data_IF_284468029812
#
_entry.id   IF_284468029812
#
_cell.length_a   1.000
_cell.length_b   1.000
_cell.length_c   1.000
_cell.angle_alpha   90.00
_cell.angle_beta   90.00
_cell.angle_gamma   90.00
#
_symmetry.space_group_name_H-M   'P 1'
#
loop_
_entity.id
_entity.type
_entity.pdbx_description
1 polymer ?
#
# COMPACT_ATOMS: atom_id res chain seq x y z
N UNK A 1 7.57 34.48 -8.55
CA UNK A 1 7.64 33.72 -7.84
C UNK A 1 6.77 32.62 -7.80
N UNK A 2 7.13 31.23 -8.53
CA UNK A 2 6.25 30.55 -8.68
C UNK A 2 5.62 29.69 -7.13
N UNK A 3 4.80 29.87 -6.94
CA UNK A 3 4.21 29.44 -5.34
C UNK A 3 4.20 27.82 -5.53
N UNK A 4 4.94 26.81 -4.61
CA UNK A 4 4.92 25.83 -4.64
C UNK A 4 3.72 24.82 -4.39
N UNK A 5 3.67 24.13 -4.86
CA UNK A 5 2.31 23.00 -5.56
C UNK A 5 2.35 22.45 -4.11
N UNK A 6 0.65 23.11 -3.66
CA UNK A 6 1.07 22.71 -2.03
C UNK A 6 0.50 21.49 -1.80
N UNK A 7 0.04 20.54 -2.55
CA UNK A 7 -0.84 19.62 -3.26
C UNK A 7 -0.20 18.76 -4.15
N UNK A 8 -0.02 17.15 -4.23
CA UNK A 8 0.34 16.62 -5.05
C UNK A 8 -1.41 16.10 -5.56
N UNK A 9 -2.24 16.01 -5.12
CA UNK A 9 -3.59 15.69 -5.46
C UNK A 9 -4.58 16.37 -4.60
N UNK A 10 -4.77 17.07 -5.36
CA UNK A 10 -5.73 18.43 -4.56
C UNK A 10 -6.73 17.85 -4.25
N UNK A 11 -7.45 17.23 -5.41
CA UNK A 11 -8.93 16.18 -4.79
C UNK A 11 -8.86 15.40 -4.21
N UNK A 12 -8.36 14.56 -3.48
CA UNK A 12 -7.79 13.75 -2.32
C UNK A 12 -7.39 14.47 -1.08
N UNK A 13 -6.61 15.73 -1.19
CA UNK A 13 -5.80 15.94 -0.25
C UNK A 13 -7.10 17.21 0.28
N UNK A 14 -7.66 17.24 -0.40
CA UNK A 14 -8.41 18.33 0.31
C UNK A 14 -10.38 18.34 -0.01
N UNK A 15 -10.39 16.72 -0.28
CA UNK A 15 -11.55 16.61 0.09
C UNK A 15 -12.55 16.13 0.96
N UNK A 16 -14.33 16.73 1.23
CA UNK A 16 -14.61 16.97 2.59
C UNK A 16 -14.98 15.55 3.04
N UNK A 17 -14.93 15.29 4.41
CA UNK A 17 -14.86 14.07 5.32
C UNK A 17 -15.63 13.24 4.67
N UNK A 18 -16.99 13.81 4.05
CA UNK A 18 -17.63 13.03 3.46
C UNK A 18 -17.48 11.57 2.51
N UNK A 19 -16.87 13.28 1.39
CA UNK A 19 -16.05 12.09 0.29
C UNK A 19 -15.42 11.03 0.96
N UNK A 20 -14.31 11.66 1.60
CA UNK A 20 -13.28 10.76 2.26
C UNK A 20 -13.97 9.19 2.38
N UNK A 21 -14.99 9.47 3.21
CA UNK A 21 -15.62 8.31 3.92
C UNK A 21 -16.23 7.53 2.99
N UNK A 22 -16.98 8.42 2.08
CA UNK A 22 -17.78 7.61 0.70
C UNK A 22 -16.43 6.88 0.04
N UNK A 23 -15.45 7.38 -0.21
CA UNK A 23 -14.41 6.71 -1.50
C UNK A 23 -14.11 5.63 -0.27
N UNK A 24 -13.52 5.06 0.83
CA UNK A 24 -12.74 4.66 1.79
C UNK A 24 -14.01 3.75 2.01
N UNK A 25 -15.32 3.40 1.97
CA UNK A 25 -16.37 2.50 2.40
C UNK A 25 -16.38 1.37 0.80
N UNK A 26 -16.26 2.61 -0.52
CA UNK A 26 -16.43 1.64 -1.24
C UNK A 26 -15.36 0.92 -1.78
N UNK A 27 -13.75 1.60 -1.09
CA UNK A 27 -12.77 0.52 -1.37
C UNK A 27 -12.48 -0.82 -0.72
N UNK A 28 -13.33 -0.44 0.33
CA UNK A 28 -13.29 -1.53 1.58
C UNK A 28 -14.10 -2.48 0.78
N UNK A 29 -15.35 -2.46 0.77
CA UNK A 29 -15.82 -3.07 0.28
C UNK A 29 -15.61 -4.01 -1.13
N UNK A 30 -15.07 -3.11 -1.74
CA UNK A 30 -14.10 -4.09 -3.55
C UNK A 30 -12.89 -4.82 -2.41
N UNK A 31 -12.15 -3.96 -1.51
CA UNK A 31 -11.17 -5.09 -1.00
C UNK A 31 -11.30 -6.05 -0.10
N UNK A 32 -12.45 -5.92 0.40
CA UNK A 32 -12.93 -7.57 0.94
C UNK A 32 -13.20 -8.71 -0.04
N UNK A 33 -14.01 -7.92 -0.57
CA UNK A 33 -15.10 -8.57 -1.62
C UNK A 33 -13.30 -10.01 -2.60
N UNK A 34 -12.72 -8.67 -2.71
CA UNK A 34 -11.34 -9.09 -3.93
C UNK A 34 -10.49 -10.35 -2.86
N UNK A 35 -10.20 -9.92 -1.48
CA UNK A 35 -9.38 -11.02 -1.05
C UNK A 35 -10.25 -12.01 -0.51
N UNK A 36 -11.32 -12.43 -0.35
CA UNK A 36 -12.57 -13.47 0.21
C UNK A 36 -12.50 -14.01 -0.97
N UNK A 37 -12.49 -13.80 -2.45
CA UNK A 37 -12.74 -14.57 -3.61
C UNK A 37 -11.11 -15.22 -3.88
N UNK A 38 -10.07 -14.65 -3.54
CA UNK A 38 -8.95 -14.61 -4.05
C UNK A 38 -7.74 -15.41 -3.47
N UNK A 39 -8.32 -14.83 -2.02
CA UNK A 39 -6.74 -15.52 -0.76
C UNK A 39 -7.74 -16.37 -0.01
N UNK A 40 -7.42 -18.19 -0.27
CA UNK A 40 -7.88 -18.79 0.52
C UNK A 40 -7.83 -18.79 2.13
N UNK A 41 -6.88 -18.52 2.84
CA UNK A 41 -6.57 -18.35 4.22
C UNK A 41 -7.57 -17.14 4.92
N UNK A 42 -7.85 -16.16 3.72
CA UNK A 42 -8.62 -14.81 4.09
C UNK A 42 -10.00 -15.54 4.39
N UNK A 43 -10.19 -16.12 3.19
CA UNK A 43 -11.91 -16.38 3.43
C UNK A 43 -11.75 -17.68 4.28
N UNK A 44 -11.32 -18.14 4.70
CA UNK A 44 -11.59 -19.25 5.81
C UNK A 44 -11.65 -18.63 7.09
N UNK A 45 -10.41 -17.83 7.76
CA UNK A 45 -10.67 -16.88 8.55
C UNK A 45 -11.65 -15.79 8.78
N UNK A 46 -12.75 -15.75 7.43
CA UNK A 46 -13.65 -14.80 7.47
C UNK A 46 -14.74 -15.63 7.96
N UNK A 47 -14.61 -16.89 6.89
CA UNK A 47 -15.98 -17.72 7.58
C UNK A 47 -15.54 -18.61 8.94
N UNK A 48 -15.00 -18.44 9.82
CA UNK A 48 -14.69 -18.80 11.05
C UNK A 48 -14.89 -17.80 11.94
N UNK A 49 -15.07 -16.97 11.85
CA UNK A 49 -15.52 -15.53 12.27
C UNK A 49 -17.44 -15.14 11.84
N UNK A 50 -17.45 -15.71 11.24
CA UNK A 50 -19.29 -15.87 10.95
C UNK A 50 -19.29 -14.51 9.82
N UNK A 51 -18.23 -14.17 9.62
CA UNK A 51 -18.58 -13.27 7.97
C UNK A 51 -18.45 -13.11 7.01
N UNK A 52 -19.11 -12.59 6.20
CA UNK A 52 -19.25 -12.36 4.50
C UNK A 52 -19.15 -11.11 4.30
N UNK A 53 -18.18 -11.42 2.67
CA UNK A 53 -17.90 -9.57 1.75
C UNK A 53 -19.35 -9.29 2.35
N UNK A 54 -20.60 -10.06 2.65
CA UNK A 54 -22.50 -9.03 2.56
C UNK A 54 -22.08 -8.25 3.27
N UNK A 55 -21.71 -8.37 4.79
CA UNK A 55 -21.55 -7.66 5.97
C UNK A 55 -21.05 -7.00 6.14
N UNK A 56 -20.11 -6.34 5.36
CA UNK A 56 -19.38 -4.92 4.94
C UNK A 56 -20.23 -4.11 4.06
N UNK A 57 -20.70 -3.07 4.29
CA UNK A 57 -21.03 -1.96 3.52
C UNK A 57 -20.46 -0.70 3.98
N UNK A 58 -19.80 -0.62 5.25
CA UNK A 58 -18.63 0.87 5.25
C UNK A 58 -17.92 0.58 5.98
N UNK A 59 -16.95 1.50 5.80
CA UNK A 59 -15.86 1.70 6.75
C UNK A 59 -16.13 1.27 8.54
N UNK A 60 -17.48 1.71 8.58
CA UNK A 60 -18.05 0.69 10.22
C UNK A 60 -18.02 -0.04 10.55
N UNK A 61 -17.93 -0.93 9.44
CA UNK A 61 -17.69 -2.59 9.30
C UNK A 61 -16.62 -3.48 9.70
N UNK A 62 -15.80 -2.02 9.30
CA UNK A 62 -14.24 -2.97 9.34
C UNK A 62 -13.79 -3.92 10.88
N UNK A 63 -14.39 -2.83 11.90
CA UNK A 63 -14.81 -4.10 13.67
C UNK A 63 -14.87 -5.40 12.78
N UNK A 64 -15.92 -5.88 12.03
CA UNK A 64 -16.56 -7.01 11.99
C UNK A 64 -15.41 -8.02 11.61
N UNK A 65 -14.11 -7.41 10.47
CA UNK A 65 -12.93 -8.29 9.99
C UNK A 65 -12.28 -9.07 10.84
N UNK A 66 -11.48 -10.26 10.77
CA UNK A 66 -10.38 -10.80 11.78
C UNK A 66 -9.37 -10.05 11.36
N UNK A 67 -8.63 -9.86 12.38
CA UNK A 67 -7.37 -9.38 12.46
C UNK A 67 -6.22 -10.45 11.69
N UNK A 68 -5.58 -9.66 11.01
CA UNK A 68 -4.63 -9.97 10.06
C UNK A 68 -2.88 -9.60 11.41
N UNK A 69 -2.49 -10.73 11.61
CA UNK A 69 -1.32 -10.76 12.26
C UNK A 69 -0.08 -11.15 11.31
N UNK A 70 1.02 -11.27 12.28
CA UNK A 70 2.87 -11.32 11.60
C UNK A 70 3.02 -12.60 11.55
N UNK A 71 2.09 -13.50 12.41
CA UNK A 71 1.95 -14.50 12.32
C UNK A 71 1.37 -15.65 10.96
N UNK A 72 0.22 -15.15 10.58
CA UNK A 72 -0.16 -15.51 8.93
C UNK A 72 0.94 -15.33 8.11
N UNK A 73 1.24 -14.00 8.06
CA UNK A 73 2.23 -13.85 6.99
C UNK A 73 3.73 -14.83 6.97
N UNK A 74 3.82 -16.05 7.63
CA UNK A 74 4.60 -16.66 7.80
C UNK A 74 4.72 -18.19 7.68
N UNK A 75 3.22 -18.51 8.04
CA UNK A 75 2.54 -19.19 7.71
C UNK A 75 2.12 -19.58 6.01
N UNK A 76 1.62 -18.30 5.62
CA UNK A 76 1.72 -18.88 4.10
C UNK A 76 3.03 -17.95 3.32
N UNK A 77 4.11 -18.00 3.88
CA UNK A 77 5.36 -17.71 2.71
C UNK A 77 5.31 -18.88 1.84
N UNK A 78 5.83 -18.21 0.67
CA UNK A 78 6.89 -16.76 0.10
C UNK A 78 5.31 -16.19 -0.40
N UNK A 79 3.95 -16.77 -1.07
CA UNK A 79 3.33 -16.15 -2.00
C UNK A 79 1.86 -16.52 -1.51
N UNK A 80 1.70 -16.97 -0.61
CA UNK A 80 0.46 -17.45 -0.16
C UNK A 80 -0.48 -16.58 -0.07
N UNK A 81 -0.23 -15.62 0.49
CA UNK A 81 -1.17 -14.62 0.62
C UNK A 81 -1.81 -13.25 -0.51
N UNK A 82 -0.95 -13.86 -1.54
CA UNK A 82 -1.30 -12.67 -3.20
C UNK A 82 -2.73 -13.09 -3.77
N UNK A 83 -3.01 -11.81 -4.28
CA UNK A 83 -4.58 -11.99 -4.37
C UNK A 83 -4.62 -11.63 -5.70
N UNK A 84 -3.48 -12.04 -6.62
CA UNK A 84 -3.62 -12.09 -7.88
C UNK A 84 -2.27 -12.98 -8.07
N UNK A 85 -2.61 -13.62 -9.70
CA UNK A 85 -1.05 -14.78 -10.09
C UNK A 85 0.46 -13.74 -10.26
N UNK A 86 1.08 -14.85 -9.85
CA UNK A 86 2.40 -14.19 -10.04
C UNK A 86 3.08 -13.39 -11.36
N UNK A 87 2.32 -13.94 -12.37
CA UNK A 87 2.68 -13.20 -13.81
C UNK A 87 1.85 -11.65 -13.84
N UNK A 88 1.00 -11.47 -12.96
CA UNK A 88 1.06 -10.16 -12.46
C UNK A 88 1.44 -9.24 -11.42
N UNK A 89 2.50 -9.98 -10.96
CA UNK A 89 3.55 -9.18 -10.09
C UNK A 89 4.72 -8.89 -10.28
N UNK A 90 4.99 -6.89 -10.37
CA UNK A 90 6.46 -6.11 -11.23
C UNK A 90 7.35 -6.96 -9.94
N UNK A 91 7.04 -6.58 -8.58
CA UNK A 91 8.19 -6.43 -7.46
C UNK A 91 7.89 -6.85 -6.38
N UNK A 92 9.19 -7.93 -5.78
CA UNK A 92 8.81 -8.04 -4.29
C UNK A 92 9.50 -7.49 -3.45
N UNK A 93 9.41 -7.55 -2.38
CA UNK A 93 10.09 -6.92 -0.98
C UNK A 93 10.20 -8.00 -0.10
N UNK A 94 10.75 -7.80 0.82
CA UNK A 94 10.89 -8.64 2.30
C UNK A 94 11.90 -8.04 3.36
N UNK A 95 11.21 -8.36 4.24
CA UNK A 95 11.54 -7.81 5.99
C UNK A 95 12.75 -8.52 5.67
N UNK A 96 13.49 -7.80 6.70
CA UNK A 96 15.06 -8.43 7.09
C UNK A 96 15.29 -9.60 7.55
N UNK A 97 14.15 -10.18 8.18
CA UNK A 97 14.33 -11.70 8.72
C UNK A 97 14.91 -12.04 9.96
N UNK A 98 15.28 -10.74 10.60
CA UNK A 98 15.76 -11.22 11.97
C UNK A 98 15.04 -11.71 12.99
N UNK A 99 14.29 -12.08 13.12
CA UNK A 99 13.10 -13.30 13.59
C UNK A 99 12.36 -14.59 13.11
N UNK A 100 13.38 -15.29 12.37
CA UNK A 100 13.23 -16.35 11.09
C UNK A 100 12.76 -15.98 9.86
N UNK A 101 11.89 -16.85 9.71
CA UNK A 101 11.08 -16.20 8.44
C UNK A 101 10.73 -15.49 7.78
N UNK A 102 11.76 -14.84 6.52
CA UNK A 102 11.17 -13.29 6.29
C UNK A 102 9.09 -13.35 5.59
N UNK A 103 9.11 -11.91 5.95
CA UNK A 103 7.60 -11.95 5.72
C UNK A 103 8.21 -11.22 4.02
N UNK A 104 7.55 -11.85 2.94
CA UNK A 104 7.51 -11.24 1.61
C UNK A 104 6.25 -10.92 1.32
N UNK A 105 6.12 -9.36 0.13
CA UNK A 105 4.74 -8.76 -0.36
C UNK A 105 6.18 -8.52 -1.76
N UNK A 106 4.73 -8.61 -2.53
CA UNK A 106 4.69 -8.57 -3.89
C UNK A 106 3.49 -7.62 -4.31
N UNK A 107 3.59 -6.56 -5.49
CA UNK A 107 3.30 -5.50 -6.02
C UNK A 107 2.98 -5.41 -7.66
N UNK A 108 1.76 -5.74 -7.93
CA UNK A 108 1.74 -5.32 -9.04
C UNK A 108 2.05 -3.76 -9.66
N UNK A 109 2.29 -3.79 -11.03
CA UNK A 109 2.37 -2.36 -11.47
C UNK A 109 2.09 -1.34 -10.70
N UNK A 110 0.08 -1.27 -10.98
CA UNK A 110 -1.21 -0.40 -10.58
C UNK A 110 -0.22 0.00 -9.09
N UNK A 111 -0.11 -0.92 -7.81
CA UNK A 111 0.52 -1.25 -6.70
C UNK A 111 1.81 -0.05 -6.80
N UNK A 112 2.70 -0.41 -7.66
CA UNK A 112 3.99 0.26 -7.62
C UNK A 112 3.55 1.78 -7.87
N UNK A 113 2.24 2.14 -9.20
CA UNK A 113 2.31 3.00 -9.33
C UNK A 113 1.68 4.16 -8.23
N UNK A 114 0.44 2.80 -7.58
CA UNK A 114 0.03 3.91 -5.95
C UNK A 114 1.36 4.08 -5.04
N UNK A 115 1.91 3.57 -4.59
CA UNK A 115 3.07 3.72 -3.81
C UNK A 115 4.26 5.11 -4.31
N UNK A 116 4.65 5.18 -5.37
CA UNK A 116 4.82 6.12 -5.66
C UNK A 116 4.38 7.45 -5.98
N UNK A 117 3.01 7.34 -5.86
CA UNK A 117 2.43 8.37 -5.80
C UNK A 117 1.64 8.86 -4.54
N UNK A 118 2.14 8.12 -3.33
CA UNK A 118 1.96 8.37 -2.21
C UNK A 118 3.43 8.64 -1.63
N UNK A 119 4.34 8.06 -2.18
CA UNK A 119 5.28 9.05 -1.44
C UNK A 119 5.59 10.40 -2.33
N UNK A 120 5.19 10.60 -3.41
CA UNK A 120 5.69 11.59 -4.31
C UNK A 120 4.59 12.97 -3.00
N UNK A 121 3.66 12.25 -2.81
CA UNK A 121 2.81 13.29 -1.83
C UNK A 121 2.81 13.85 -0.73
N UNK A 122 3.55 12.58 0.29
CA UNK A 122 4.71 12.49 1.19
C UNK A 122 6.17 13.90 0.93
N UNK A 123 6.33 13.54 0.16
CA UNK A 123 7.84 14.59 0.15
C UNK A 123 7.09 16.24 -0.41
N UNK A 124 6.23 16.32 -1.29
CA UNK A 124 5.25 17.23 -1.86
C UNK A 124 4.90 18.46 0.03
N UNK A 125 4.28 17.53 1.25
CA UNK A 125 3.81 17.93 1.79
C UNK A 125 4.71 18.18 2.83
N UNK A 126 6.02 17.82 3.19
CA UNK A 126 6.87 18.56 3.15
C UNK A 126 7.79 19.42 2.75
N UNK A 127 7.23 19.70 1.85
CA UNK A 127 7.57 21.13 0.86
C UNK A 127 9.18 20.85 -0.21
N UNK A 128 8.94 19.50 -0.32
CA UNK A 128 9.64 19.39 -1.57
C UNK A 128 9.37 19.77 -2.80
N UNK A 129 10.28 19.85 -4.09
CA UNK A 129 9.44 20.31 -5.14
C UNK A 129 10.46 19.88 -6.39
N UNK A 130 9.83 20.06 -7.08
CA UNK A 130 11.27 19.33 -8.51
C UNK A 130 12.89 19.81 -8.65
N UNK A 131 12.46 20.84 -8.02
CA UNK A 131 14.30 21.71 -8.09
C UNK A 131 14.90 21.07 -6.76
N UNK A 132 14.25 20.17 -6.39
CA UNK A 132 15.36 19.85 -4.51
C UNK A 132 16.36 18.62 -5.31
N UNK A 133 17.18 18.09 -4.75
CA UNK A 133 17.98 17.17 -4.80
C UNK A 133 17.63 16.29 -3.37
N UNK A 134 17.62 14.92 -3.64
CA UNK A 134 17.02 14.07 -2.30
C UNK A 134 18.16 12.68 -2.26
N UNK A 135 18.78 13.28 -1.34
CA UNK A 135 19.71 11.73 -1.02
C UNK A 135 19.05 10.77 0.06
N UNK A 136 18.98 9.47 -1.34
CA UNK A 136 18.23 8.69 -0.36
C UNK A 136 19.53 7.38 0.37
N UNK A 137 19.58 8.00 1.50
CA UNK A 137 20.83 7.16 2.66
C UNK A 137 19.79 6.32 2.97
N UNK A 138 18.41 5.33 2.65
CA UNK A 138 17.89 4.05 2.52
C UNK A 138 19.19 3.02 1.70
N UNK A 139 18.96 1.78 2.23
CA UNK A 139 19.22 0.72 1.51
C UNK A 139 18.78 0.59 0.39
N UNK A 140 18.85 0.68 -0.80
CA UNK A 140 18.45 -0.25 -2.17
C UNK A 140 18.44 -1.67 -1.80
N UNK A 141 17.31 -2.32 -2.26
CA UNK A 141 17.59 -4.36 -2.29
C UNK A 141 15.93 -4.37 -1.97
N UNK A 142 15.82 -5.64 -0.84
CA UNK A 142 14.53 -5.97 -0.93
C UNK A 142 14.01 -5.06 0.19
N UNK A 143 14.24 -4.25 1.25
CA UNK A 143 13.61 -3.15 1.76
C UNK A 143 13.14 -2.53 1.21
N UNK A 144 12.16 -1.88 1.91
CA UNK A 144 10.95 -1.19 1.22
C UNK A 144 11.59 0.26 0.93
N UNK A 145 12.36 1.20 1.76
CA UNK A 145 12.69 2.21 2.03
C UNK A 145 13.51 2.99 0.57
N UNK A 146 14.29 2.21 0.41
CA UNK A 146 15.15 2.87 -0.67
C UNK A 146 14.68 3.36 -2.05
N UNK A 147 14.22 2.26 -2.14
CA UNK A 147 13.23 1.75 -3.60
C UNK A 147 12.22 2.66 -3.46
N UNK A 148 11.19 3.11 -2.44
CA UNK A 148 9.92 3.84 -2.15
C UNK A 148 10.52 5.14 -2.58
N UNK A 149 11.26 5.25 -1.21
CA UNK A 149 11.85 6.82 -1.87
C UNK A 149 12.10 7.48 -2.63
N UNK A 150 12.79 6.34 -3.92
CA UNK A 150 13.34 6.90 -5.00
C UNK A 150 11.93 6.80 -6.05
N UNK A 151 11.11 5.70 -5.82
CA UNK A 151 10.10 6.23 -6.93
C UNK A 151 9.19 7.52 -6.67
N UNK A 152 8.96 8.06 -5.64
CA UNK A 152 8.44 8.97 -4.74
C UNK A 152 9.40 10.43 -5.55
N UNK A 153 10.72 10.36 -5.20
CA UNK A 153 11.41 11.45 -5.87
C UNK A 153 11.19 11.50 -7.06
N UNK A 154 11.51 10.19 -8.04
CA UNK A 154 11.41 9.99 -9.59
C UNK A 154 10.42 10.69 -9.73
N UNK A 155 8.62 10.50 -9.66
CA UNK A 155 7.87 10.96 -9.92
C UNK A 155 7.47 11.99 -9.94
N UNK A 156 7.77 13.22 -8.54
CA UNK A 156 8.26 14.48 -8.47
C UNK A 156 8.72 15.51 -9.50
N UNK A 157 9.61 14.71 -9.80
CA UNK A 157 11.09 14.88 -10.81
C UNK A 157 11.63 15.82 -10.21
N UNK A 158 12.21 15.24 -9.18
CA UNK A 158 13.11 15.97 -8.44
C UNK A 158 14.79 15.21 -8.55
N UNK A 159 15.71 15.99 -8.52
CA UNK A 159 17.33 15.31 -8.60
C UNK A 159 17.18 14.14 -7.25
N UNK A 160 17.53 13.25 -8.15
CA UNK A 160 18.23 12.25 -7.10
C UNK A 160 18.97 11.65 -7.02
N UNK A 161 20.15 11.79 -5.72
CA UNK A 161 20.87 11.09 -5.56
C UNK A 161 21.00 9.65 -4.67
N UNK A 162 21.20 8.93 -5.63
CA UNK A 162 20.92 7.19 -4.66
C UNK A 162 21.47 7.15 -3.55
#
# INVERSE_FOLDING_TARGET
MHEPKRYWQPEAETASRDQITAWQSERLVSTVKRVYENVAPYRDRMKEAGVTPDDIKSIDDLRKLPFTTKQDLRDFYPFGLFAVPMEKIARLHASSGTTGTQIVVGYTQKDLDTWGDIVARQLTAVGLTPRDKVHISYGFGLFTGGLGIFEGARRMGATIIP
#
